data_IF_194057990147
#
_entry.id   IF_194057990147
#
_cell.length_a   1.000
_cell.length_b   1.000
_cell.length_c   1.000
_cell.angle_alpha   90.00
_cell.angle_beta   90.00
_cell.angle_gamma   90.00
#
_symmetry.space_group_name_H-M   'P 1'
#
loop_
_entity.id
_entity.type
_entity.pdbx_description
1 polymer ?
#
# COMPACT_ATOMS: atom_id res chain seq x y z
N UNK A 1 -22.12 -18.64 7.19
CA UNK A 1 -22.00 -19.03 6.73
C UNK A 1 -20.42 -17.91 6.09
N UNK A 2 -18.87 -18.38 6.41
CA UNK A 2 -18.27 -17.33 6.44
C UNK A 2 -18.46 -16.55 5.01
N UNK A 3 -18.13 -14.82 5.05
CA UNK A 3 -17.75 -14.30 3.59
C UNK A 3 -16.67 -14.78 3.10
N UNK A 4 -16.27 -16.09 2.24
CA UNK A 4 -15.08 -16.69 1.41
C UNK A 4 -14.36 -15.56 1.30
N UNK A 5 -13.06 -15.34 1.32
CA UNK A 5 -12.04 -14.14 0.59
C UNK A 5 -12.38 -12.64 0.91
N UNK A 6 -12.70 -12.47 2.48
CA UNK A 6 -13.27 -11.26 2.53
C UNK A 6 -12.45 -10.99 4.13
N UNK A 7 -12.02 -10.01 4.48
CA UNK A 7 -10.98 -9.56 5.86
C UNK A 7 -11.42 -9.34 6.37
N UNK A 8 -12.83 -8.52 6.38
CA UNK A 8 -13.51 -8.58 7.64
C UNK A 8 -14.96 -9.36 7.83
N UNK A 9 -15.15 -9.76 9.41
CA UNK A 9 -16.20 -10.35 9.30
C UNK A 9 -17.58 -9.66 9.61
N UNK A 10 -17.44 -8.09 9.97
CA UNK A 10 -18.51 -7.22 10.44
C UNK A 10 -18.84 -5.86 9.32
N UNK A 11 -20.10 -5.83 9.28
CA UNK A 11 -20.51 -4.40 8.87
C UNK A 11 -20.11 -3.51 9.50
N UNK A 12 -19.00 -2.67 9.84
CA UNK A 12 -19.21 -1.55 10.61
C UNK A 12 -19.81 -0.33 9.99
N UNK A 13 -21.11 0.10 10.57
CA UNK A 13 -21.00 1.77 9.86
C UNK A 13 -20.57 2.26 9.73
N UNK A 14 -20.69 3.40 8.62
CA UNK A 14 -20.28 4.66 8.04
C UNK A 14 -20.10 5.49 9.25
N UNK A 15 -18.82 6.43 9.70
CA UNK A 15 -18.72 7.16 10.82
C UNK A 15 -20.15 8.32 11.24
N UNK A 16 -20.38 8.73 9.91
CA UNK A 16 -21.63 9.45 9.90
C UNK A 16 -22.89 9.19 9.73
N UNK A 17 -23.11 8.06 9.90
CA UNK A 17 -24.63 6.81 9.23
C UNK A 17 -25.66 7.30 10.52
N UNK A 18 -26.86 8.42 9.95
CA UNK A 18 -27.87 8.25 10.54
C UNK A 18 -28.87 7.32 10.78
N UNK A 19 -28.62 7.03 10.34
CA UNK A 19 -29.43 5.37 10.63
C UNK A 19 -28.95 3.60 10.73
N UNK A 20 -28.82 3.45 12.04
CA UNK A 20 -28.76 1.73 12.21
C UNK A 20 -29.65 1.08 11.85
N UNK A 21 -29.38 0.18 10.16
CA UNK A 21 -29.69 -1.12 10.35
C UNK A 21 -28.99 -2.47 10.63
N UNK A 22 -29.43 -2.60 12.20
CA UNK A 22 -28.49 -3.66 12.88
C UNK A 22 -29.56 -5.01 12.02
N UNK A 23 -28.92 -5.30 10.74
CA UNK A 23 -29.40 -6.33 10.24
C UNK A 23 -28.84 -7.90 11.06
N UNK A 24 -29.37 -8.69 11.91
CA UNK A 24 -28.67 -10.06 12.21
C UNK A 24 -28.58 -10.80 11.10
N UNK A 25 -28.60 -10.38 9.73
CA UNK A 25 -27.97 -11.63 8.64
C UNK A 25 -26.73 -12.43 8.72
N UNK A 26 -26.33 -13.09 8.65
CA UNK A 26 -25.43 -13.76 8.68
C UNK A 26 -24.35 -13.20 7.67
N UNK A 27 -23.05 -12.76 7.89
CA UNK A 27 -22.58 -11.99 7.09
C UNK A 27 -22.22 -12.47 5.69
N UNK A 28 -23.06 -11.89 4.84
CA UNK A 28 -22.93 -12.71 3.61
C UNK A 28 -22.16 -12.66 2.71
N UNK A 29 -21.05 -13.51 1.44
CA UNK A 29 -20.45 -13.14 0.78
C UNK A 29 -20.82 -12.67 -0.59
N UNK A 30 -20.79 -11.11 -0.01
CA UNK A 30 -21.09 -10.15 -1.22
C UNK A 30 -20.08 -10.44 -2.95
N UNK A 31 -20.64 -10.32 -3.57
CA UNK A 31 -19.49 -10.29 -4.85
C UNK A 31 -19.12 -8.14 -4.49
N UNK A 32 -17.85 -7.82 -5.27
CA UNK A 32 -16.97 -7.14 -5.48
C UNK A 32 -18.27 -6.47 -6.61
N UNK A 33 -18.83 -4.98 -6.00
CA UNK A 33 -19.34 -4.38 -7.23
C UNK A 33 -17.81 -3.20 -7.42
N UNK A 34 -18.45 -2.90 -8.90
CA UNK A 34 -17.20 -1.93 -9.59
C UNK A 34 -17.62 -0.55 -9.89
N UNK A 35 -17.62 0.66 -9.86
CA UNK A 35 -18.07 1.64 -9.52
C UNK A 35 -17.41 2.91 -10.64
N UNK A 36 -17.66 3.59 -11.51
CA UNK A 36 -16.95 4.55 -12.31
C UNK A 36 -16.82 5.80 -11.71
N UNK A 37 -15.89 6.47 -10.82
CA UNK A 37 -15.31 7.63 -10.37
C UNK A 37 -15.03 8.51 -11.69
N UNK A 38 -15.67 9.54 -11.67
CA UNK A 38 -14.76 10.68 -12.31
C UNK A 38 -14.07 11.51 -11.43
N UNK A 39 -12.55 11.67 -11.48
CA UNK A 39 -11.90 12.37 -10.81
C UNK A 39 -12.02 13.44 -10.81
N UNK A 40 -11.89 14.76 -10.04
CA UNK A 40 -11.38 16.08 -10.61
C UNK A 40 -9.63 16.24 -10.27
N UNK A 41 -9.42 15.62 -9.33
CA UNK A 41 -7.75 16.00 -9.58
C UNK A 41 -7.33 14.13 -8.94
N UNK A 42 -6.20 14.06 -9.22
CA UNK A 42 -5.69 12.50 -9.24
C UNK A 42 -4.56 12.58 -8.35
N UNK A 43 -3.56 13.87 -8.37
CA UNK A 43 -2.48 13.75 -7.95
C UNK A 43 -2.75 14.77 -6.38
N UNK A 44 -2.52 13.56 -5.32
CA UNK A 44 -2.61 13.94 -3.67
C UNK A 44 -0.71 14.59 -3.15
N UNK A 45 -1.38 15.64 -2.25
CA UNK A 45 -0.40 15.89 -1.82
C UNK A 45 0.36 15.75 -0.38
N UNK A 46 1.17 15.78 0.38
CA UNK A 46 1.00 15.73 1.88
C UNK A 46 2.26 15.78 2.48
N UNK A 47 1.94 16.29 3.51
CA UNK A 47 3.71 17.52 4.21
C UNK A 47 3.98 16.24 5.74
N UNK A 48 3.88 14.68 5.33
CA UNK A 48 4.23 14.24 6.64
C UNK A 48 5.58 13.53 6.62
N UNK A 49 6.49 14.07 7.60
CA UNK A 49 7.97 13.81 7.52
C UNK A 49 8.14 12.53 8.02
N UNK A 50 7.52 11.90 7.93
CA UNK A 50 7.59 10.00 8.39
C UNK A 50 7.00 9.29 6.93
N UNK A 51 7.17 10.26 5.60
CA UNK A 51 7.09 9.65 4.10
C UNK A 51 8.20 10.32 3.70
N UNK A 52 8.79 9.12 2.44
CA UNK A 52 10.25 9.91 1.71
C UNK A 52 9.66 10.91 0.44
N UNK A 53 8.19 11.10 0.32
CA UNK A 53 7.68 11.49 -1.05
C UNK A 53 6.89 12.42 -0.35
N UNK A 54 6.17 13.31 -1.49
CA UNK A 54 5.42 14.58 -0.97
C UNK A 54 4.19 14.10 -1.85
N UNK A 55 3.96 13.85 -2.82
CA UNK A 55 2.92 13.43 -4.32
C UNK A 55 2.66 11.77 -4.48
N UNK A 56 1.25 11.86 -3.97
CA UNK A 56 1.15 10.12 -4.48
C UNK A 56 -0.26 9.77 -5.83
N UNK A 57 -0.60 9.43 -6.09
CA UNK A 57 -1.72 8.64 -7.21
C UNK A 57 -2.13 7.65 -6.47
N UNK A 58 -3.71 7.19 -6.24
CA UNK A 58 -4.47 6.08 -5.96
C UNK A 58 -5.31 5.66 -7.16
N UNK A 59 -4.95 4.91 -8.10
CA UNK A 59 -6.10 4.49 -9.32
C UNK A 59 -7.71 4.42 -9.03
N UNK A 60 -7.66 3.74 -7.67
CA UNK A 60 -8.83 3.10 -7.00
C UNK A 60 -9.52 4.00 -5.72
N UNK A 61 -10.69 3.76 -4.88
CA UNK A 61 -10.95 4.24 -4.00
C UNK A 61 -11.52 2.56 -3.33
N UNK A 62 -11.40 2.35 -2.44
CA UNK A 62 -11.82 0.64 -1.57
C UNK A 62 -10.14 -0.31 -2.52
N UNK A 63 -10.04 -1.03 -1.70
CA UNK A 63 -9.16 -2.48 -2.50
C UNK A 63 -9.59 -3.91 -1.71
N UNK A 64 -9.80 -4.47 -3.09
CA UNK A 64 -10.15 -5.33 -3.16
C UNK A 64 -9.43 -6.78 -2.27
N UNK A 65 -7.88 -6.53 -2.03
CA UNK A 65 -6.69 -7.27 -1.14
C UNK A 65 -7.30 -7.59 0.13
N UNK A 66 -8.32 -6.96 0.72
CA UNK A 66 -9.32 -6.74 2.03
C UNK A 66 -8.30 -6.83 3.29
N UNK A 67 -7.09 -6.17 2.92
CA UNK A 67 -6.29 -6.25 4.10
C UNK A 67 -7.23 -6.14 5.56
N UNK A 68 -7.41 -7.06 6.61
CA UNK A 68 -7.72 -6.37 8.05
C UNK A 68 -7.35 -5.40 9.01
N UNK A 69 -5.99 -5.29 8.24
CA UNK A 69 -5.26 -3.54 8.70
C UNK A 69 -5.29 -3.02 8.57
N UNK A 70 -5.54 -2.72 7.12
CA UNK A 70 -5.45 -1.26 6.51
C UNK A 70 -5.94 -0.11 6.87
N UNK A 71 -4.96 0.70 7.11
CA UNK A 71 -5.50 1.69 7.50
C UNK A 71 -6.19 3.13 6.48
N UNK A 72 -6.29 2.26 5.65
CA UNK A 72 -7.29 2.93 4.57
C UNK A 72 -8.90 2.48 4.18
N UNK A 73 -9.06 1.85 5.61
CA UNK A 73 -10.50 1.15 5.24
C UNK A 73 -11.26 2.48 5.55
N UNK A 74 -10.95 3.49 7.23
CA UNK A 74 -11.73 4.66 7.31
C UNK A 74 -12.15 5.69 6.30
N UNK A 75 -11.63 5.49 5.53
CA UNK A 75 -11.79 6.43 3.92
C UNK A 75 -13.36 6.27 3.09
N UNK A 76 -13.33 4.84 3.44
CA UNK A 76 -15.00 4.87 3.00
C UNK A 76 -16.36 5.20 4.03
N UNK A 77 -15.71 5.24 5.45
CA UNK A 77 -16.51 5.88 6.12
C UNK A 77 -16.67 7.38 6.39
N UNK A 78 -16.00 8.18 5.41
CA UNK A 78 -16.01 9.29 5.41
C UNK A 78 -17.49 9.67 4.01
N UNK A 79 -18.05 8.40 3.21
CA UNK A 79 -18.98 8.44 2.01
C UNK A 79 -19.80 7.55 2.55
N UNK A 80 -20.46 7.18 3.63
CA UNK A 80 -21.25 6.61 4.48
C UNK A 80 -21.29 5.07 3.92
N UNK A 81 -20.07 4.46 3.64
CA UNK A 81 -19.99 3.33 3.22
C UNK A 81 -19.17 2.61 4.83
N UNK A 82 -19.58 0.95 4.60
CA UNK A 82 -18.65 0.37 5.70
C UNK A 82 -17.54 0.24 5.44
N UNK A 83 -16.57 0.90 6.73
CA UNK A 83 -14.95 0.76 6.53
C UNK A 83 -14.66 -1.13 6.70
N UNK A 84 -15.54 -2.05 7.16
CA UNK A 84 -15.50 -3.04 6.82
C UNK A 84 -15.33 -3.49 5.06
N UNK A 85 -16.83 -4.55 5.17
CA UNK A 85 -16.78 -5.03 4.31
C UNK A 85 -16.89 -4.25 2.74
N UNK A 86 -17.87 -3.27 2.89
CA UNK A 86 -17.96 -2.49 1.70
C UNK A 86 -16.50 -1.31 1.09
N UNK A 87 -15.73 -1.65 2.24
CA UNK A 87 -14.31 -1.16 1.90
C UNK A 87 -13.45 -1.87 0.64
N UNK A 88 -13.35 -3.21 0.84
CA UNK A 88 -13.30 -4.05 0.11
C UNK A 88 -13.95 -5.11 -1.07
N UNK A 89 -15.54 -4.25 -1.07
CA UNK A 89 -16.39 -4.56 -2.22
C UNK A 89 -17.03 -3.93 -2.83
N UNK A 90 -17.07 -2.09 -2.51
CA UNK A 90 -17.44 -1.43 -2.97
C UNK A 90 -16.44 -0.57 -3.71
N UNK A 91 -15.63 -1.05 -4.76
CA UNK A 91 -14.50 -0.53 -5.52
C UNK A 91 -14.86 0.49 -6.43
N UNK A 92 -14.46 2.10 -6.15
CA UNK A 92 -14.48 3.06 -7.31
C UNK A 92 -13.02 3.28 -8.50
N UNK A 93 -13.13 2.70 -9.68
CA UNK A 93 -12.20 2.76 -10.40
C UNK A 93 -12.16 4.56 -11.22
N UNK A 94 -11.40 4.78 -11.41
CA UNK A 94 -11.13 6.33 -11.41
C UNK A 94 -10.48 6.37 -13.00
N UNK A 95 -11.87 6.00 -13.99
CA UNK A 95 -11.46 5.53 -15.17
C UNK A 95 -11.06 6.52 -15.94
N UNK A 96 -11.31 8.06 -15.54
CA UNK A 96 -10.71 9.60 -16.35
C UNK A 96 -8.94 9.42 -15.89
N UNK A 97 -8.45 8.84 -14.68
CA UNK A 97 -6.66 9.22 -14.15
C UNK A 97 -6.50 9.02 -14.65
N UNK A 98 -5.35 8.81 -16.50
CA UNK A 98 -4.87 9.15 -17.37
C UNK A 98 -4.89 10.43 -17.50
N UNK A 99 -5.81 11.08 -18.01
CA UNK A 99 -6.59 12.40 -18.43
C UNK A 99 -7.08 13.21 -17.48
N UNK A 100 -6.59 13.54 -16.28
CA UNK A 100 -6.63 14.05 -15.49
C UNK A 100 -4.73 14.39 -14.98
N UNK A 101 -4.54 13.19 -15.12
CA UNK A 101 -2.61 13.48 -15.22
C UNK A 101 -2.29 13.66 -15.72
N UNK A 102 -2.65 14.00 -17.11
CA UNK A 102 -1.53 14.75 -18.36
C UNK A 102 -2.03 15.81 -18.28
N UNK A 103 -2.96 16.71 -17.60
CA UNK A 103 -4.15 17.77 -17.47
C UNK A 103 -2.91 18.48 -16.43
N UNK A 104 -2.83 17.83 -15.31
CA UNK A 104 -2.26 18.26 -14.22
C UNK A 104 -1.30 18.55 -14.30
N UNK A 105 -0.22 17.07 -15.12
CA UNK A 105 1.52 17.33 -15.48
C UNK A 105 1.52 18.67 -16.57
N UNK A 106 0.96 19.42 -17.22
CA UNK A 106 0.77 20.01 -18.56
C UNK A 106 0.89 21.55 -17.74
N UNK A 107 0.04 21.92 -16.43
CA UNK A 107 0.28 23.25 -16.02
C UNK A 107 1.21 24.29 -15.72
N UNK A 108 1.29 25.30 -15.98
CA UNK A 108 2.70 25.70 -16.13
C UNK A 108 3.04 26.01 -14.46
N UNK A 109 2.25 26.30 -13.95
CA UNK A 109 2.76 25.94 -12.46
C UNK A 109 3.23 24.29 -11.63
N UNK A 110 2.92 23.34 -12.62
CA UNK A 110 3.32 22.33 -11.73
C UNK A 110 4.92 22.14 -11.73
N UNK A 111 5.43 21.15 -10.96
CA UNK A 111 6.73 21.54 -10.08
C UNK A 111 7.16 19.52 -10.37
N UNK A 112 7.88 18.91 -11.16
CA UNK A 112 8.25 17.58 -10.76
C UNK A 112 8.96 17.05 -9.75
N UNK A 113 8.19 16.17 -8.90
CA UNK A 113 8.72 15.77 -7.83
C UNK A 113 8.05 14.01 -8.12
N UNK A 114 8.81 13.20 -7.14
CA UNK A 114 8.75 11.94 -7.32
C UNK A 114 7.13 11.51 -7.11
N UNK A 115 6.08 10.83 -7.56
CA UNK A 115 4.79 10.59 -7.23
C UNK A 115 5.06 8.71 -6.86
N UNK A 116 4.19 9.04 -6.07
CA UNK A 116 4.03 7.55 -5.61
C UNK A 116 2.82 7.17 -5.71
N UNK A 117 2.76 5.80 -6.28
CA UNK A 117 1.64 4.61 -6.62
C UNK A 117 1.25 4.00 -5.57
N UNK A 118 0.24 4.18 -4.90
CA UNK A 118 -0.17 3.26 -4.29
C UNK A 118 -0.50 2.78 -2.67
N UNK A 119 -0.41 3.93 -2.53
CA UNK A 119 -0.26 4.84 -1.21
C UNK A 119 -1.15 4.45 0.22
N UNK A 120 -2.50 4.55 -0.48
CA UNK A 120 -3.86 3.77 0.16
C UNK A 120 -4.44 2.88 -0.34
N UNK A 121 -4.89 2.83 -1.39
CA UNK A 121 -5.37 1.26 -2.14
C UNK A 121 -3.81 1.08 -3.14
N UNK A 122 -4.68 -0.56 -3.24
CA UNK A 122 -3.15 -1.27 -4.04
C UNK A 122 -3.65 -0.84 -5.74
N UNK A 123 -2.51 -0.29 -6.57
CA UNK A 123 -2.65 0.17 -7.69
C UNK A 123 -2.80 -1.54 -8.73
N UNK A 124 -3.03 -2.63 -8.42
CA UNK A 124 -2.40 -4.19 -9.20
C UNK A 124 -3.84 -5.03 -8.15
N UNK A 125 -5.04 -4.43 -7.71
CA UNK A 125 -6.01 -4.84 -7.31
C UNK A 125 -6.32 -6.15 -8.59
N UNK A 126 -7.37 -7.12 -8.53
CA UNK A 126 -8.14 -8.19 -9.19
C UNK A 126 -8.47 -7.12 -10.11
N UNK A 127 -9.29 -6.17 -9.65
CA UNK A 127 -9.49 -5.45 -11.56
C UNK A 127 -8.97 -4.86 -12.19
N UNK A 128 -7.23 -4.99 -11.70
CA UNK A 128 -6.74 -4.31 -12.80
C UNK A 128 -5.61 -5.03 -13.91
N UNK A 129 -6.36 -6.48 -13.59
CA UNK A 129 -6.45 -7.61 -14.68
C UNK A 129 -6.89 -6.90 -16.17
N UNK A 130 -8.76 -6.02 -15.48
CA UNK A 130 -9.78 -5.47 -16.80
C UNK A 130 -9.37 -4.19 -17.10
N UNK A 131 -9.27 -3.20 -16.24
CA UNK A 131 -9.30 -1.98 -16.15
C UNK A 131 -8.22 -1.63 -16.66
N UNK A 132 -7.16 -1.82 -16.24
CA UNK A 132 -5.48 -1.32 -16.74
C UNK A 132 -5.37 -0.01 -16.63
N UNK A 133 -6.01 0.21 -15.27
CA UNK A 133 -5.56 2.44 -15.23
C UNK A 133 -4.30 2.71 -14.56
N UNK A 134 -3.91 1.91 -13.86
CA UNK A 134 -2.78 1.92 -13.68
C UNK A 134 -1.36 1.79 -14.77
N UNK A 135 -1.86 0.83 -15.98
CA UNK A 135 -0.95 0.70 -17.09
C UNK A 135 -0.79 2.80 -17.54
N UNK A 136 -2.30 2.64 -17.49
CA UNK A 136 -2.63 4.04 -18.53
C UNK A 136 -2.17 4.90 -17.74
N UNK A 137 -2.28 5.73 -16.57
CA UNK A 137 -1.31 6.34 -15.88
C UNK A 137 0.55 6.12 -15.72
N UNK A 138 1.15 4.86 -15.76
CA UNK A 138 1.90 4.52 -15.89
C UNK A 138 2.78 5.17 -17.33
N UNK A 139 1.75 4.72 -18.58
CA UNK A 139 1.80 5.34 -19.72
C UNK A 139 2.46 6.72 -19.91
N UNK A 140 1.20 7.53 -19.03
CA UNK A 140 1.42 9.06 -18.71
C UNK A 140 2.72 9.51 -18.36
N UNK A 141 3.24 8.48 -17.18
CA UNK A 141 4.05 9.13 -16.49
C UNK A 141 5.77 8.89 -17.23
N UNK A 142 5.36 7.81 -17.99
CA UNK A 142 6.74 7.10 -19.25
C UNK A 142 6.57 8.55 -20.23
N UNK A 143 5.83 9.10 -20.86
CA UNK A 143 5.52 9.72 -21.92
C UNK A 143 6.23 11.17 -21.35
N UNK A 144 5.82 11.84 -20.05
CA UNK A 144 6.48 12.50 -19.36
C UNK A 144 8.01 12.89 -18.86
N UNK A 145 8.45 11.37 -19.33
CA UNK A 145 9.87 10.91 -18.50
C UNK A 145 9.60 11.20 -17.05
N UNK A 146 8.70 11.05 -16.11
CA UNK A 146 8.39 11.59 -14.93
C UNK A 146 8.87 10.69 -14.16
N UNK A 147 9.34 10.62 -12.78
CA UNK A 147 9.82 9.53 -12.17
C UNK A 147 8.70 9.60 -11.12
N UNK A 148 8.47 8.14 -10.92
CA UNK A 148 7.81 7.25 -9.66
C UNK A 148 8.18 6.06 -8.92
N UNK A 149 7.43 5.89 -8.06
CA UNK A 149 7.67 4.58 -7.30
C UNK A 149 6.17 4.09 -7.29
N UNK A 150 6.32 2.25 -6.85
CA UNK A 150 5.16 1.94 -7.40
C UNK A 150 4.75 1.39 -5.66
N UNK A 151 3.85 1.07 -4.58
CA UNK A 151 3.68 0.44 -3.70
C UNK A 151 2.30 -0.64 -3.98
N UNK A 152 3.30 -1.91 -3.55
CA UNK A 152 1.90 -3.42 -4.14
C UNK A 152 2.22 -3.79 -3.23
N UNK A 153 1.34 -4.98 -3.45
CA UNK A 153 1.03 -6.42 -2.66
C UNK A 153 1.03 -7.66 -3.94
N UNK A 154 0.97 -7.23 -5.16
CA UNK A 154 0.55 -8.02 -5.87
C UNK A 154 1.79 -8.56 -7.11
N UNK A 155 1.42 -9.41 -7.39
CA UNK A 155 2.50 -10.28 -8.89
C UNK A 155 1.90 -9.01 -9.86
N UNK A 156 0.91 -8.35 -10.46
CA UNK A 156 0.65 -7.98 -11.47
C UNK A 156 1.62 -6.78 -12.14
N UNK A 157 2.08 -6.25 -11.00
CA UNK A 157 3.51 -5.20 -11.07
C UNK A 157 4.17 -5.81 -12.27
N UNK A 158 4.67 -6.98 -12.39
CA UNK A 158 5.74 -7.43 -13.03
C UNK A 158 4.81 -7.59 -14.59
N UNK A 159 3.44 -7.23 -14.84
CA UNK A 159 2.90 -6.89 -16.42
C UNK A 159 3.12 -5.97 -16.83
N UNK A 160 3.88 -4.75 -16.06
CA UNK A 160 4.16 -3.28 -16.58
C UNK A 160 5.53 -3.03 -16.38
N UNK A 161 6.71 -3.95 -16.45
CA UNK A 161 7.67 -4.32 -16.06
C UNK A 161 8.20 -3.43 -18.02
N UNK A 162 7.76 -3.95 -18.48
CA UNK A 162 8.31 -3.26 -20.13
C UNK A 162 8.08 -1.40 -19.74
N UNK A 163 7.31 -0.87 -19.24
CA UNK A 163 7.17 0.41 -18.82
C UNK A 163 7.91 1.02 -17.65
N UNK A 164 8.51 0.00 -16.51
CA UNK A 164 8.94 -0.20 -15.13
C UNK A 164 10.24 0.29 -15.75
N UNK A 165 10.66 -0.93 -16.29
CA UNK A 165 12.47 -1.00 -16.60
C UNK A 165 13.07 -0.01 -17.15
N UNK A 166 12.54 0.37 -18.16
CA UNK A 166 13.50 1.29 -19.17
C UNK A 166 13.26 2.78 -17.85
N UNK A 167 12.22 3.11 -16.94
CA UNK A 167 12.48 4.20 -16.25
C UNK A 167 13.19 3.91 -15.01
N UNK A 168 13.36 2.79 -14.53
CA UNK A 168 14.74 2.31 -13.60
C UNK A 168 15.87 2.76 -13.79
N UNK A 169 16.27 2.55 -15.25
CA UNK A 169 17.69 2.31 -15.76
C UNK A 169 17.69 3.66 -15.96
N UNK A 170 16.77 4.77 -16.18
CA UNK A 170 17.19 6.46 -15.72
C UNK A 170 17.05 6.82 -14.78
N UNK A 171 16.51 6.31 -13.76
CA UNK A 171 16.53 6.48 -12.54
C UNK A 171 15.33 7.31 -12.27
N UNK A 172 14.37 6.67 -12.56
CA UNK A 172 12.95 7.53 -12.68
C UNK A 172 12.08 6.36 -12.27
N UNK A 173 12.23 4.93 -11.96
CA UNK A 173 11.58 4.38 -10.79
C UNK A 173 12.30 3.58 -10.19
N UNK A 174 10.96 3.28 -9.19
CA UNK A 174 11.62 1.81 -8.32
C UNK A 174 10.19 1.10 -7.86
N UNK A 175 10.10 0.50 -6.97
CA UNK A 175 8.95 -0.54 -6.41
C UNK A 175 9.40 -0.79 -5.17
N UNK A 176 8.36 -0.51 -4.46
CA UNK A 176 7.97 -1.28 -2.70
C UNK A 176 7.03 -2.59 -3.19
N UNK A 177 7.63 -3.27 -2.51
CA UNK A 177 6.98 -4.49 -1.96
C UNK A 177 6.53 -4.82 -1.11
N UNK A 178 5.15 -4.98 -0.13
CA UNK A 178 4.97 -5.16 0.94
C UNK A 178 5.06 -6.72 1.39
N UNK A 179 5.86 -7.36 1.99
CA UNK A 179 5.51 -8.76 2.71
C UNK A 179 5.56 -8.30 3.82
N UNK A 180 4.24 -8.98 3.94
CA UNK A 180 3.49 -9.14 5.64
C UNK A 180 4.37 -10.41 6.60
N UNK A 181 4.17 -11.60 5.40
CA UNK A 181 4.85 -13.35 6.18
C UNK A 181 4.79 -14.10 5.15
N UNK A 182 5.62 -14.98 5.40
CA UNK A 182 5.43 -16.03 4.38
C UNK A 182 4.84 -17.43 4.35
N UNK A 183 4.19 -17.05 6.06
CA UNK A 183 3.31 -18.26 6.24
C UNK A 183 2.09 -17.30 5.25
N UNK A 184 1.80 -18.99 4.28
CA UNK A 184 0.24 -18.53 2.96
C UNK A 184 -0.89 -18.74 3.97
N UNK A 185 -1.08 -19.18 5.02
CA UNK A 185 -2.34 -19.37 6.40
C UNK A 185 -2.55 -18.21 6.89
N UNK A 186 -1.33 -17.75 7.26
CA UNK A 186 -1.42 -16.49 8.06
C UNK A 186 -1.49 -14.84 6.64
N UNK A 187 -1.18 -15.34 5.79
CA UNK A 187 -0.93 -14.37 4.28
C UNK A 187 -3.19 -14.37 4.31
N UNK A 188 -3.46 -15.19 3.92
CA UNK A 188 -5.22 -15.50 3.99
C UNK A 188 -5.95 -15.17 5.08
N UNK A 189 -5.27 -15.10 6.40
CA UNK A 189 -6.03 -14.78 7.25
C UNK A 189 -6.07 -13.01 7.41
N UNK A 190 -4.91 -12.29 7.17
CA UNK A 190 -5.02 -10.68 6.98
C UNK A 190 -4.95 -10.30 6.01
N UNK A 191 -4.75 -11.35 4.56
CA UNK A 191 -4.75 -10.62 3.42
C UNK A 191 -5.21 -11.63 2.36
N UNK A 192 -6.82 -11.65 2.22
CA UNK A 192 -7.04 -12.83 1.47
C UNK A 192 -6.90 -12.97 0.21
N UNK A 193 -6.80 -11.71 -0.48
CA UNK A 193 -7.35 -11.50 -2.20
C UNK A 193 -5.51 -11.22 -2.59
N UNK A 194 -4.53 -10.61 -1.69
CA UNK A 194 -3.40 -10.14 -2.13
C UNK A 194 -2.42 -11.35 -2.35
N UNK A 195 -1.32 -11.59 -3.39
CA UNK A 195 -0.60 -12.26 -3.45
C UNK A 195 0.36 -13.48 -2.34
N UNK A 196 0.42 -14.20 -2.51
CA UNK A 196 0.85 -15.00 -1.59
C UNK A 196 2.89 -14.34 -1.07
N UNK A 197 3.21 -14.87 0.09
CA UNK A 197 4.47 -14.45 0.06
C UNK A 197 5.92 -14.68 -0.88
N UNK A 198 5.56 -15.84 -0.58
CA UNK A 198 6.73 -16.46 -1.65
C UNK A 198 6.53 -16.00 -2.79
N UNK A 199 5.40 -15.71 -3.49
CA UNK A 199 5.09 -15.14 -5.11
C UNK A 199 5.21 -13.57 -4.77
N UNK A 200 5.25 -12.58 -3.77
CA UNK A 200 6.20 -11.74 -3.59
C UNK A 200 7.85 -11.56 -3.39
N UNK A 201 8.22 -12.71 -3.32
CA UNK A 201 9.65 -12.81 -3.31
C UNK A 201 10.08 -12.94 -5.00
N UNK A 202 8.75 -13.97 -5.46
CA UNK A 202 9.70 -13.76 -6.47
C UNK A 202 9.54 -12.58 -7.84
N UNK A 203 8.57 -11.94 -7.47
CA UNK A 203 8.02 -10.13 -7.81
C UNK A 203 9.47 -9.49 -7.39
N UNK A 204 9.81 -9.68 -6.23
CA UNK A 204 11.45 -9.12 -5.92
C UNK A 204 12.53 -9.12 -6.68
N UNK A 205 13.01 -10.93 -6.95
CA UNK A 205 13.68 -11.50 -8.03
C UNK A 205 13.51 -10.56 -9.24
N UNK A 206 12.18 -11.17 -9.85
CA UNK A 206 11.95 -10.48 -11.70
C UNK A 206 12.43 -8.79 -11.27
N UNK A 207 11.83 -8.22 -10.68
CA UNK A 207 12.19 -6.80 -10.92
C UNK A 207 13.76 -6.19 -10.17
N UNK A 208 14.53 -6.82 -9.54
CA UNK A 208 16.14 -6.83 -9.54
C UNK A 208 16.74 -7.35 -10.60
N UNK A 209 16.51 -8.27 -10.68
CA UNK A 209 17.05 -9.04 -12.31
C UNK A 209 16.21 -7.77 -14.03
N UNK A 210 15.27 -7.75 -13.49
CA UNK A 210 15.81 -6.22 -14.73
C UNK A 210 15.99 -4.82 -14.37
N UNK A 211 17.03 -4.78 -13.46
CA UNK A 211 17.21 -3.20 -13.10
C UNK A 211 16.16 -2.62 -12.00
N UNK A 212 15.59 -3.04 -11.51
CA UNK A 212 14.56 -2.16 -10.81
C UNK A 212 14.95 -1.96 -9.23
N UNK A 213 15.07 -0.86 -9.20
CA UNK A 213 15.12 -0.85 -7.59
C UNK A 213 14.07 -1.27 -6.83
N UNK A 214 14.37 -1.80 -5.73
CA UNK A 214 13.33 -2.55 -4.99
C UNK A 214 13.63 -2.52 -3.33
N UNK A 215 12.38 -1.76 -2.63
CA UNK A 215 12.47 -2.02 -1.25
C UNK A 215 11.51 -2.84 -0.78
N UNK A 216 12.01 -3.24 0.19
CA UNK A 216 10.73 -4.06 0.51
C UNK A 216 10.04 -3.50 2.24
N UNK A 217 8.31 -3.70 2.02
CA UNK A 217 8.18 -3.08 3.24
C UNK A 217 7.80 -4.16 4.36
N UNK A 218 8.37 -4.62 5.37
CA UNK A 218 8.09 -5.41 6.37
C UNK A 218 6.70 -4.76 7.35
N UNK A 219 5.28 -4.71 6.49
CA UNK A 219 4.41 -3.65 7.10
C UNK A 219 3.08 -4.60 6.36
N UNK A 220 2.34 -4.67 8.06
CA UNK A 220 2.69 -3.90 9.39
C UNK A 220 3.78 -5.37 9.97
N UNK A 221 4.37 -5.28 10.91
CA UNK A 221 5.04 -6.30 11.60
C UNK A 221 4.13 -6.31 13.31
N UNK A 222 3.35 -7.36 13.64
CA UNK A 222 2.62 -7.96 14.26
C UNK A 222 3.06 -8.39 15.79
N UNK A 223 2.87 -8.24 17.00
CA UNK A 223 3.48 -8.61 18.23
C UNK A 223 2.81 -9.91 18.34
N UNK A 224 3.39 -10.89 18.11
CA UNK A 224 2.59 -12.52 18.78
C UNK A 224 2.19 -13.25 17.46
N UNK A 225 2.19 -12.58 16.36
CA UNK A 225 1.57 -13.04 15.29
C UNK A 225 2.32 -13.13 13.98
N UNK A 226 2.72 -12.42 13.97
CA UNK A 226 4.02 -12.53 12.72
C UNK A 226 5.83 -11.75 13.11
N UNK A 227 5.92 -11.27 14.00
CA UNK A 227 7.31 -10.63 14.76
C UNK A 227 7.98 -11.82 14.87
N UNK A 228 7.76 -12.53 14.80
CA UNK A 228 8.91 -13.58 15.08
C UNK A 228 9.39 -14.13 13.66
N UNK A 229 8.96 -13.75 12.06
CA UNK A 229 9.03 -13.74 11.25
C UNK A 229 10.28 -12.64 10.65
N UNK A 230 10.31 -11.86 11.48
CA UNK A 230 10.53 -10.09 10.97
C UNK A 230 12.44 -10.58 10.57
N UNK A 231 13.13 -11.11 10.92
CA UNK A 231 14.39 -11.91 10.28
C UNK A 231 14.58 -12.65 9.66
N UNK A 232 13.66 -13.58 9.33
CA UNK A 232 13.81 -14.26 8.28
C UNK A 232 13.66 -13.74 6.60
N UNK A 233 11.98 -12.82 7.10
CA UNK A 233 11.66 -11.53 5.98
C UNK A 233 12.40 -10.95 5.29
N UNK A 234 13.76 -10.32 6.24
CA UNK A 234 14.80 -9.92 6.08
C UNK A 234 16.06 -10.82 4.97
N UNK A 235 15.82 -11.42 5.46
CA UNK A 235 17.38 -12.41 4.24
C UNK A 235 16.50 -13.28 3.57
N UNK A 236 15.30 -13.22 3.34
CA UNK A 236 14.73 -14.11 2.25
C UNK A 236 14.64 -12.95 1.39
N UNK A 237 14.21 -11.21 1.58
CA UNK A 237 14.02 -10.30 1.01
C UNK A 237 15.35 -9.96 -0.02
N UNK A 238 16.33 -9.89 0.88
CA UNK A 238 18.20 -9.79 0.38
C UNK A 238 18.59 -10.59 -0.80
N UNK A 239 18.40 -11.60 -0.25
CA UNK A 239 18.32 -12.86 -1.31
C UNK A 239 17.80 -12.71 -2.41
N UNK A 240 16.22 -12.31 -2.34
CA UNK A 240 15.68 -12.03 -3.52
C UNK A 240 16.15 -10.72 -5.01
N UNK A 241 17.49 -10.49 -4.01
CA UNK A 241 18.06 -8.86 -4.39
C UNK A 241 17.14 -7.59 -4.08
N UNK A 242 16.29 -7.18 -3.18
CA UNK A 242 15.76 -6.08 -2.94
C UNK A 242 16.98 -4.98 -2.35
N UNK A 243 17.00 -3.74 -2.66
CA UNK A 243 18.34 -3.42 -2.07
C UNK A 243 18.02 -2.73 -0.62
N UNK A 244 16.49 -2.35 -0.12
CA UNK A 244 16.61 -1.13 1.01
C UNK A 244 15.14 -2.44 1.59
N UNK A 245 15.02 -2.02 2.92
CA UNK A 245 14.17 -1.97 3.59
C UNK A 245 13.56 -1.39 4.41
N UNK A 246 12.43 -1.53 4.91
CA UNK A 246 11.46 -0.74 6.32
C UNK A 246 10.45 -1.78 6.77
N UNK A 247 10.53 -1.09 8.32
CA UNK A 247 9.51 -1.90 8.59
C UNK A 247 8.43 -0.85 9.16
N UNK A 248 7.00 -1.23 9.64
CA UNK A 248 6.03 -0.59 10.06
C UNK A 248 5.13 -1.08 11.08
N UNK A 249 4.76 -0.95 12.12
CA UNK A 249 4.05 -1.56 13.08
C UNK A 249 2.84 -1.18 12.73
N UNK A 250 1.59 -2.88 13.01
CA UNK A 250 0.46 -2.43 13.22
C UNK A 250 -0.03 -1.11 13.65
N UNK A 251 -0.92 -0.46 12.88
CA UNK A 251 -1.76 0.90 12.88
C UNK A 251 -3.15 0.41 13.25
N UNK A 252 -4.02 1.09 14.41
CA UNK A 252 -5.71 0.72 14.50
C UNK A 252 -6.15 2.61 14.74
N UNK A 253 -5.92 3.45 13.80
CA UNK A 253 -6.77 4.80 13.75
C UNK A 253 -8.24 4.38 12.88
N UNK A 254 -8.81 4.83 14.04
CA UNK A 254 -10.32 4.94 14.35
C UNK A 254 -10.61 3.48 13.79
N UNK A 255 -11.84 3.38 13.39
CA UNK A 255 -12.56 1.88 12.79
C UNK A 255 -11.45 0.71 13.00
N UNK A 256 -10.43 0.82 11.83
CA UNK A 256 -9.58 -0.27 12.35
C UNK A 256 -9.07 -1.13 13.41
N UNK A 257 -9.63 -0.29 14.43
CA UNK A 257 -9.19 -0.80 16.08
C UNK A 257 -10.42 -1.81 16.47
N UNK A 258 -11.08 -1.37 16.34
CA UNK A 258 -12.66 -2.92 16.38
C UNK A 258 -12.58 -3.66 15.20
N UNK A 259 -12.36 -3.29 13.93
CA UNK A 259 -12.34 -4.67 13.36
C UNK A 259 -11.12 -5.83 13.38
N UNK A 260 -9.74 -4.92 13.96
CA UNK A 260 -8.68 -5.95 14.43
C UNK A 260 -9.30 -6.97 15.66
N UNK A 261 -9.66 -5.95 16.72
CA UNK A 261 -10.27 -7.19 17.78
C UNK A 261 -11.09 -8.01 17.07
N UNK A 262 -12.14 -8.06 17.01
CA UNK A 262 -12.93 -8.73 16.41
C UNK A 262 -12.31 -9.57 15.60
N UNK A 263 -11.34 -9.15 14.51
CA UNK A 263 -10.44 -10.65 13.90
C UNK A 263 -9.61 -11.33 15.11
N UNK A 264 -8.92 -10.45 15.83
CA UNK A 264 -8.11 -11.07 17.00
C UNK A 264 -9.09 -12.38 18.00
N UNK A 265 -10.04 -11.71 18.32
CA UNK A 265 -11.16 -12.70 18.71
C UNK A 265 -11.52 -14.41 18.25
N UNK A 266 -11.81 -13.96 17.15
CA UNK A 266 -12.13 -15.01 15.86
C UNK A 266 -10.71 -15.69 15.82
N UNK A 267 -9.60 -15.76 15.54
CA UNK A 267 -8.43 -16.19 14.70
C UNK A 267 -7.28 -16.46 16.05
N UNK A 268 -7.31 -15.78 16.74
CA UNK A 268 -6.22 -15.96 18.01
C UNK A 268 -6.78 -15.36 19.39
N UNK A 269 -7.80 -15.97 19.85
CA UNK A 269 -8.02 -15.58 21.51
C UNK A 269 -7.38 -15.95 22.29
N UNK A 270 -6.73 -17.25 22.63
CA UNK A 270 -5.39 -16.97 23.38
C UNK A 270 -4.76 -15.91 23.53
N UNK A 271 -4.16 -14.90 22.43
CA UNK A 271 -3.12 -13.94 22.21
C UNK A 271 -3.93 -12.83 22.15
N UNK A 272 -5.47 -12.46 21.74
CA UNK A 272 -5.37 -11.49 22.02
C UNK A 272 -5.50 -9.61 22.80
N UNK A 273 -5.49 -10.66 24.05
CA UNK A 273 -5.18 -9.64 25.32
C UNK A 273 -3.96 -9.11 24.87
N UNK A 274 -3.22 -10.09 24.75
CA UNK A 274 -1.78 -9.82 25.17
C UNK A 274 -1.29 -9.09 23.90
N UNK A 275 -1.85 -9.46 22.57
CA UNK A 275 -1.33 -8.49 21.38
C UNK A 275 -1.66 -7.10 21.74
N UNK A 276 -3.17 -6.68 21.99
CA UNK A 276 -3.83 -5.41 22.58
C UNK A 276 -3.38 -4.66 23.56
N UNK A 277 -2.19 -5.86 24.58
CA UNK A 277 -1.68 -4.53 25.64
C UNK A 277 -0.37 -4.67 24.70
N UNK A 278 0.61 -4.88 24.05
CA UNK A 278 1.60 -4.75 23.99
C UNK A 278 1.07 -3.75 22.65
N UNK A 279 0.10 -3.32 21.83
CA UNK A 279 -0.30 -2.34 21.14
C UNK A 279 -0.86 -1.19 21.71
N UNK A 280 -0.92 -1.32 22.82
CA UNK A 280 -1.13 -0.43 23.72
C UNK A 280 0.04 0.44 24.19
N UNK A 281 1.07 -0.33 24.78
CA UNK A 281 2.26 -0.07 25.01
C UNK A 281 2.98 0.45 24.04
N UNK A 282 2.99 -0.29 22.73
CA UNK A 282 3.81 0.81 21.46
C UNK A 282 2.80 2.29 21.03
N UNK A 283 1.72 2.96 21.35
CA UNK A 283 1.11 3.61 21.29
C UNK A 283 1.07 4.59 22.32
N UNK A 284 1.69 4.15 23.66
CA UNK A 284 1.38 5.34 24.52
C UNK A 284 0.31 5.14 25.79
N UNK A 285 -0.07 3.98 25.39
CA UNK A 285 -1.53 3.68 26.72
C UNK A 285 -2.60 3.27 25.58
N UNK A 286 -2.63 4.49 24.76
CA UNK A 286 -3.79 3.87 23.62
C UNK A 286 -4.41 2.99 22.81
N UNK A 287 -4.84 2.83 21.88
CA UNK A 287 -5.36 1.54 20.62
C UNK A 287 -4.33 1.85 19.53
N UNK A 288 -4.37 3.33 19.31
CA UNK A 288 -3.28 3.99 18.63
C UNK A 288 -3.05 5.37 18.46
N UNK A 289 -1.63 5.74 18.25
CA UNK A 289 -1.21 7.46 18.39
C UNK A 289 -0.76 7.83 17.00
N UNK A 290 -1.12 9.17 16.32
CA UNK A 290 -0.92 9.48 15.67
C UNK A 290 -0.41 10.76 14.99
N UNK A 291 0.57 10.93 16.36
CA UNK A 291 1.58 11.49 16.07
C UNK A 291 2.77 11.06 14.87
N UNK A 292 3.29 11.87 14.74
CA UNK A 292 4.33 11.51 13.49
C UNK A 292 5.63 11.35 14.72
N UNK A 293 6.98 10.85 14.31
CA UNK A 293 7.71 9.85 14.41
C UNK A 293 7.14 8.41 14.89
N UNK A 294 6.13 8.71 15.74
CA UNK A 294 5.61 7.48 16.82
C UNK A 294 4.34 6.56 16.21
N UNK A 295 3.73 7.00 15.01
CA UNK A 295 2.77 6.20 14.69
C UNK A 295 3.21 5.10 13.37
N UNK A 296 4.36 4.91 13.11
CA UNK A 296 4.70 3.88 12.37
C UNK A 296 5.80 3.14 12.83
N UNK A 297 6.74 3.30 14.06
CA UNK A 297 7.45 2.69 15.03
C UNK A 297 7.30 2.05 15.92
N UNK A 298 6.45 2.85 16.61
CA UNK A 298 5.46 3.07 18.17
C UNK A 298 6.96 3.25 18.84
N UNK A 299 6.68 3.52 20.20
CA UNK A 299 7.47 3.92 21.39
C UNK A 299 7.52 2.75 22.57
N UNK A 300 8.43 2.63 23.61
CA UNK A 300 8.65 2.26 24.34
C UNK A 300 9.50 0.64 24.12
N UNK A 301 9.73 -0.41 24.95
CA UNK A 301 10.76 -1.12 25.59
C UNK A 301 10.76 -2.59 23.79
N UNK A 302 9.37 -2.59 23.46
CA UNK A 302 9.45 -3.16 22.45
C UNK A 302 9.31 -2.52 21.41
N UNK A 303 9.26 -1.48 21.01
CA UNK A 303 9.51 -0.52 19.72
C UNK A 303 11.09 -0.56 19.84
N UNK A 304 11.62 -0.63 20.50
CA UNK A 304 12.92 -0.53 20.90
C UNK A 304 13.60 -1.77 20.59
N UNK A 305 13.04 -3.21 21.21
CA UNK A 305 13.44 -4.14 20.37
C UNK A 305 13.11 -5.13 19.27
N UNK A 306 12.26 -4.24 18.75
CA UNK A 306 12.00 -4.39 17.09
C UNK A 306 12.60 -3.44 16.22
N UNK A 307 13.24 -2.45 16.40
CA UNK A 307 14.33 -1.60 15.89
C UNK A 307 15.50 -2.17 15.79
N UNK A 308 15.65 -2.93 16.69
CA UNK A 308 17.40 -3.49 17.35
C UNK A 308 17.40 -4.65 15.85
N UNK A 309 16.37 -5.82 16.79
CA UNK A 309 15.89 -6.99 15.80
C UNK A 309 16.02 -6.96 14.28
N UNK A 310 14.96 -5.69 13.84
CA UNK A 310 15.00 -4.94 11.99
C UNK A 310 16.59 -4.69 11.73
N UNK A 311 16.98 -4.01 12.46
CA UNK A 311 18.37 -3.16 12.00
C UNK A 311 19.44 -4.20 12.47
N UNK A 312 19.47 -4.84 12.76
CA UNK A 312 20.81 -6.18 13.33
C UNK A 312 20.61 -7.16 11.75
N UNK A 313 19.50 -6.96 11.48
CA UNK A 313 18.97 -8.37 10.13
C UNK A 313 19.01 -7.44 8.50
N UNK A 314 19.25 -6.60 8.92
CA UNK A 314 19.33 -5.87 7.71
C UNK A 314 20.96 -5.29 7.28
N UNK A 315 21.84 -5.13 8.31
CA UNK A 315 23.01 -4.63 8.67
C UNK A 315 23.70 -6.50 8.19
N UNK A 316 22.78 -7.23 8.76
CA UNK A 316 23.82 -8.35 8.02
C UNK A 316 23.59 -9.22 7.13
N UNK A 317 22.14 -8.77 6.61
CA UNK A 317 21.61 -8.91 5.14
C UNK A 317 22.32 -8.04 3.80
N UNK A 318 23.01 -6.89 4.40
CA UNK A 318 23.14 -6.09 2.98
C UNK A 318 22.42 -5.24 2.74
N UNK A 319 21.26 -4.78 3.93
CA UNK A 319 19.98 -3.90 3.25
C UNK A 319 20.20 -2.61 3.49
N UNK A 320 20.19 -1.77 3.17
CA UNK A 320 19.86 -0.14 3.39
C UNK A 320 18.56 0.59 4.23
N UNK A 321 18.58 1.14 4.77
CA UNK A 321 17.60 1.86 5.29
C UNK A 321 17.31 2.90 4.50
N UNK A 322 15.36 2.81 4.31
CA UNK A 322 14.36 3.19 3.44
C UNK A 322 14.40 5.18 3.57
N UNK A 323 15.27 5.46 3.46
CA UNK A 323 15.63 7.17 4.09
C UNK A 323 15.10 8.26 2.76
N UNK A 324 15.05 7.78 2.10
CA UNK A 324 15.15 8.86 0.87
C UNK A 324 14.54 8.04 -1.18
N UNK A 325 13.32 9.04 -1.43
CA UNK A 325 13.18 8.37 -3.05
C UNK A 325 14.10 9.56 -3.74
N UNK A 326 14.88 9.02 -3.78
CA UNK A 326 15.93 10.32 -5.01
C UNK A 326 15.70 9.43 -6.15
N UNK A 327 15.08 10.42 -6.60
CA UNK A 327 14.67 10.22 -8.21
C UNK A 327 14.94 10.81 -9.36
N UNK A 328 15.12 10.97 -10.50
CA UNK A 328 15.81 11.78 -11.20
C UNK A 328 14.29 12.59 -11.59
N UNK A 329 14.48 13.62 -11.30
CA UNK A 329 13.33 15.38 -11.93
C UNK A 329 13.95 15.75 -13.18
N UNK A 330 14.80 15.81 -13.21
CA UNK A 330 15.59 16.33 -14.62
C UNK A 330 15.05 15.97 -15.82
N UNK A 331 14.93 14.72 -16.06
CA UNK A 331 14.35 14.46 -17.24
C UNK A 331 12.90 14.57 -18.01
N UNK A 332 12.07 15.34 -17.15
CA UNK A 332 10.76 15.76 -16.89
C UNK A 332 10.38 16.45 -18.26
N UNK A 333 9.33 15.77 -19.18
CA UNK A 333 8.62 16.99 -20.43
C UNK A 333 7.67 16.95 -20.03
N UNK A 334 6.84 18.21 -20.06
CA UNK A 334 5.58 18.16 -19.49
C UNK A 334 4.36 17.82 -21.14
N UNK A 335 3.50 17.48 -20.72
CA UNK A 335 2.68 17.45 -22.17
C UNK A 335 2.67 18.10 -23.10
N UNK A 336 2.22 17.92 -23.92
CA UNK A 336 2.46 18.59 -25.32
C UNK A 336 0.53 19.33 -25.77
N UNK A 337 0.79 20.27 -26.40
CA UNK A 337 -0.98 20.90 -26.19
C UNK A 337 -2.08 19.91 -26.36
N UNK A 338 -1.58 19.03 -27.15
CA UNK A 338 -2.60 17.63 -27.55
C UNK A 338 -1.93 16.25 -27.27
N UNK A 339 -1.13 16.26 -25.75
CA UNK A 339 -0.68 14.81 -25.68
C UNK A 339 0.27 13.98 -26.72
N UNK A 340 1.06 15.02 -27.65
CA UNK A 340 2.05 14.48 -28.68
C UNK A 340 3.71 15.88 -28.15
N UNK A 341 4.30 14.51 -27.85
CA UNK A 341 5.70 15.11 -27.36
C UNK A 341 6.35 15.53 -29.10
N UNK A 342 7.13 16.76 -28.01
CA UNK A 342 7.77 17.68 -29.69
C UNK A 342 8.15 16.60 -30.05
N UNK A 343 8.08 16.43 -31.60
CA UNK A 343 8.94 15.79 -32.40
C UNK A 343 10.09 16.49 -32.74
N UNK A 344 10.55 17.56 -32.33
CA UNK A 344 11.92 18.13 -32.62
C UNK A 344 12.33 18.69 -31.54
N UNK A 345 13.45 18.18 -30.82
CA UNK A 345 14.62 17.96 -30.07
C UNK A 345 15.26 19.66 -30.78
N UNK A 346 15.15 20.19 -29.96
CA UNK A 346 16.00 21.80 -30.56
C UNK A 346 17.93 21.35 -30.46
N UNK A 347 18.12 21.42 -31.20
CA UNK A 347 19.80 21.53 -31.43
C UNK A 347 21.26 21.64 -30.49
#
# INVERSE_FOLDING_TARGET
>A
MRAANRGTLSQLPGRFAVSHCESDSPPVSRPTRYHREKASSIIMTNRSPDLPFEQSINPYRGCEHGCIYCYARPNHAYVDLSPGQDFESEIFCKDNAAEVLRDSLRKPSYRCRPIVLGTVTDPYQPIERERRITRELLQVLVDCQHPFSLITKSTMVLRDLDLIAPMARAGRASVAVSVTTLDNRLKGELEPRASGGKERLKVIRELSRAGVPVTVLVAPVIPFINDHELEDIVHQVAMAGAQQAGYVVLRLPHEVGPLWQEWLADHYPDRAEKVMSVMRDLHGGAIYDSRWHQRQSGQGAWAHLLRQRFDSACRSAGLVDRESLDLDTGGFVPPGPHGQLSLWGAV
#
